data_IF_364290917757
#
_entry.id   IF_364290917757
#
_cell.length_a   1.000
_cell.length_b   1.000
_cell.length_c   1.000
_cell.angle_alpha   90.00
_cell.angle_beta   90.00
_cell.angle_gamma   90.00
#
_symmetry.space_group_name_H-M   'P 1'
#
loop_
_entity.id
_entity.type
_entity.pdbx_description
1 polymer ?
#
# COMPACT_ATOMS: atom_id res chain seq x y z
N UNK A 1 26.45 -77.35 21.63
CA UNK A 1 25.66 -75.77 21.87
C UNK A 1 25.87 -75.20 20.83
N UNK A 2 24.87 -74.49 20.24
CA UNK A 2 25.08 -73.29 20.04
C UNK A 2 24.25 -72.20 20.18
N UNK A 3 25.37 -71.18 20.03
CA UNK A 3 25.04 -69.61 20.85
C UNK A 3 24.06 -68.89 19.61
N UNK A 4 22.97 -68.32 19.84
CA UNK A 4 22.30 -67.44 19.11
C UNK A 4 22.75 -66.04 19.60
N UNK A 5 22.98 -65.18 17.84
CA UNK A 5 23.61 -63.76 18.00
C UNK A 5 22.48 -63.19 17.96
N UNK A 6 22.41 -61.87 18.92
CA UNK A 6 21.26 -61.05 18.64
C UNK A 6 21.67 -60.38 17.95
N UNK A 7 20.66 -59.77 17.21
CA UNK A 7 20.66 -58.59 15.82
C UNK A 7 19.99 -57.36 16.53
N UNK A 8 21.27 -56.50 16.70
CA UNK A 8 21.74 -55.01 17.79
C UNK A 8 20.62 -54.32 16.16
N UNK A 9 19.53 -53.76 16.70
CA UNK A 9 18.45 -52.86 16.18
C UNK A 9 19.42 -51.50 16.41
N UNK A 10 19.83 -50.88 15.76
CA UNK A 10 20.51 -49.44 15.33
C UNK A 10 19.38 -48.38 15.50
N UNK A 11 20.36 -47.40 16.40
CA UNK A 11 19.88 -46.58 16.99
C UNK A 11 19.05 -45.36 15.56
N UNK A 12 18.05 -45.78 14.75
CA UNK A 12 18.01 -45.06 13.85
C UNK A 12 17.17 -43.84 14.34
N UNK A 13 16.61 -43.65 15.08
CA UNK A 13 16.08 -42.46 16.12
C UNK A 13 17.53 -41.90 16.39
N UNK A 14 18.37 -41.60 16.43
CA UNK A 14 19.56 -40.99 16.91
C UNK A 14 19.85 -40.08 15.55
N UNK A 15 20.12 -40.70 14.92
CA UNK A 15 20.25 -39.92 13.49
C UNK A 15 19.22 -38.81 13.28
N UNK A 16 17.99 -39.13 13.36
CA UNK A 16 16.78 -38.10 13.03
C UNK A 16 16.87 -37.20 14.07
N UNK A 17 17.12 -37.23 14.96
CA UNK A 17 17.29 -36.14 15.68
C UNK A 17 18.51 -35.22 15.60
N UNK A 18 19.51 -35.78 15.43
CA UNK A 18 21.07 -35.39 14.97
C UNK A 18 20.56 -34.58 13.77
N UNK A 19 20.01 -34.57 12.82
CA UNK A 19 19.63 -34.12 11.31
C UNK A 19 18.87 -32.85 11.80
N UNK A 20 17.88 -32.91 12.66
CA UNK A 20 16.82 -32.08 12.59
C UNK A 20 17.69 -30.53 13.73
N UNK A 21 18.81 -31.20 14.31
CA UNK A 21 19.73 -30.39 15.45
C UNK A 21 20.74 -29.71 14.16
N UNK A 22 20.83 -30.13 13.33
CA UNK A 22 22.08 -29.46 12.43
C UNK A 22 21.04 -28.81 11.50
N UNK A 23 19.66 -28.89 11.07
CA UNK A 23 19.36 -27.67 9.92
C UNK A 23 18.59 -26.70 11.16
N UNK A 24 18.09 -27.17 12.43
CA UNK A 24 17.92 -25.89 13.09
C UNK A 24 19.05 -24.79 13.52
N UNK A 25 20.53 -25.31 13.60
CA UNK A 25 21.55 -24.54 13.54
C UNK A 25 21.78 -23.84 12.13
N UNK A 26 21.64 -24.74 11.09
CA UNK A 26 22.17 -24.11 9.72
C UNK A 26 20.57 -22.83 9.45
N UNK A 27 19.45 -23.29 9.75
CA UNK A 27 18.40 -22.06 9.83
C UNK A 27 18.71 -20.58 10.52
N UNK A 28 19.30 -21.04 11.63
CA UNK A 28 19.50 -19.85 12.95
C UNK A 28 20.54 -18.85 12.29
N UNK A 29 21.74 -19.36 11.74
CA UNK A 29 22.84 -18.27 11.10
C UNK A 29 22.59 -17.71 9.94
N UNK A 30 21.35 -18.10 9.24
CA UNK A 30 21.06 -17.83 7.73
C UNK A 30 20.25 -16.90 8.12
N UNK A 31 19.60 -16.69 9.30
CA UNK A 31 18.31 -15.47 9.97
C UNK A 31 18.88 -14.40 10.32
N UNK A 32 20.19 -14.71 10.94
CA UNK A 32 21.11 -13.99 11.97
C UNK A 32 21.57 -13.04 10.68
N UNK A 33 21.96 -13.54 9.67
CA UNK A 33 23.06 -12.75 8.40
C UNK A 33 22.31 -11.74 7.78
N UNK A 34 20.53 -12.44 8.08
CA UNK A 34 19.62 -11.43 6.66
C UNK A 34 19.46 -10.31 7.41
N UNK A 35 19.19 -9.91 8.85
CA UNK A 35 19.22 -9.10 9.98
C UNK A 35 20.23 -7.89 9.97
N UNK A 36 21.47 -7.90 9.74
CA UNK A 36 22.58 -6.59 9.24
C UNK A 36 22.24 -6.05 7.76
N UNK A 37 21.86 -5.58 7.47
CA UNK A 37 21.69 -4.31 6.42
C UNK A 37 20.62 -3.14 7.37
N UNK A 38 20.39 -1.89 7.96
CA UNK A 38 22.07 -1.05 7.25
C UNK A 38 21.90 -0.20 8.67
N UNK A 39 23.68 -0.26 9.32
CA UNK A 39 23.60 0.51 10.19
C UNK A 39 24.97 1.75 9.86
N UNK A 40 24.40 2.51 8.84
CA UNK A 40 25.39 3.53 8.72
C UNK A 40 25.75 4.59 9.55
N UNK A 41 26.82 4.63 9.98
CA UNK A 41 27.53 5.83 11.22
C UNK A 41 28.48 6.12 10.53
N UNK A 42 28.41 7.59 10.42
CA UNK A 42 29.64 7.99 10.06
C UNK A 42 29.21 9.81 10.36
N UNK A 43 29.48 10.33 11.79
CA UNK A 43 29.94 11.62 11.96
C UNK A 43 29.11 12.79 12.34
N UNK A 44 29.03 13.39 13.20
CA UNK A 44 28.41 14.51 14.50
C UNK A 44 29.13 15.74 13.63
N UNK A 45 28.31 16.67 13.24
CA UNK A 45 28.42 18.00 13.47
C UNK A 45 27.47 18.59 14.28
N UNK A 46 28.09 19.06 15.70
CA UNK A 46 27.41 19.66 16.51
C UNK A 46 26.88 21.28 16.55
N UNK A 47 25.35 21.62 16.47
CA UNK A 47 24.99 23.05 16.66
C UNK A 47 23.56 22.66 17.34
N UNK A 48 23.58 23.25 18.51
CA UNK A 48 22.29 23.63 19.64
C UNK A 48 21.74 24.95 18.55
N UNK A 49 20.30 24.46 18.41
CA UNK A 49 19.01 25.44 18.96
C UNK A 49 17.73 24.93 18.51
N UNK A 50 16.90 25.49 19.81
CA UNK A 50 15.74 25.01 20.08
C UNK A 50 14.71 24.72 19.09
N UNK A 51 13.49 23.76 19.80
CA UNK A 51 12.63 23.43 19.22
C UNK A 51 11.46 24.01 18.31
N UNK A 52 11.02 22.97 17.48
CA UNK A 52 9.94 23.72 16.41
C UNK A 52 8.87 22.30 16.44
N UNK A 53 8.05 22.43 16.71
CA UNK A 53 7.00 21.60 17.06
C UNK A 53 6.94 20.62 15.25
N UNK A 54 7.01 20.04 14.77
CA UNK A 54 6.84 19.21 13.79
C UNK A 54 5.26 18.65 13.26
N UNK A 55 4.81 19.52 12.73
CA UNK A 55 3.33 19.76 12.16
C UNK A 55 3.26 19.44 10.93
N UNK A 56 2.80 17.81 10.90
CA UNK A 56 2.92 17.25 9.89
C UNK A 56 1.53 18.15 8.90
N UNK A 57 2.27 18.95 8.18
CA UNK A 57 1.47 19.89 7.11
C UNK A 57 1.03 18.50 5.75
N UNK A 58 0.18 18.26 6.15
CA UNK A 58 -0.45 17.93 4.47
C UNK A 58 -0.66 18.45 3.90
N UNK A 59 -0.24 18.52 2.50
CA UNK A 59 -0.61 19.67 1.76
C UNK A 59 -1.35 19.47 1.06
N UNK A 60 -2.61 20.38 2.04
CA UNK A 60 -3.89 20.35 0.79
C UNK A 60 -3.70 21.28 -0.01
N UNK A 61 -3.63 20.56 -1.54
CA UNK A 61 -3.50 20.87 -2.87
C UNK A 61 -5.02 21.98 -2.74
N UNK A 62 -4.87 23.24 -2.35
CA UNK A 62 -5.73 24.05 -2.71
C UNK A 62 -5.87 24.64 -3.89
N UNK A 63 -6.27 23.45 -4.91
CA UNK A 63 -6.57 23.91 -6.45
C UNK A 63 -7.73 24.75 -6.65
N UNK A 64 -7.86 26.35 -6.40
CA UNK A 64 -9.44 26.49 -6.61
C UNK A 64 -10.08 26.05 -8.15
N UNK A 65 -11.38 26.57 -7.48
CA UNK A 65 -12.50 25.45 -8.00
C UNK A 65 -12.89 25.97 -9.46
N UNK A 66 -11.95 26.81 -10.45
CA UNK A 66 -12.75 26.81 -11.73
C UNK A 66 -12.64 25.57 -12.87
N UNK A 67 -12.04 24.54 -12.46
CA UNK A 67 -11.95 23.58 -13.45
C UNK A 67 -12.08 21.95 -12.36
N UNK A 68 -13.86 22.20 -11.78
CA UNK A 68 -13.81 21.23 -10.69
C UNK A 68 -14.12 19.93 -11.67
N UNK A 69 -14.44 20.16 -12.82
CA UNK A 69 -14.39 18.89 -13.93
C UNK A 69 -12.95 17.97 -13.77
N UNK A 70 -11.97 18.68 -14.02
CA UNK A 70 -10.38 18.08 -14.29
C UNK A 70 -9.78 18.39 -12.71
N UNK A 71 -9.55 17.19 -12.11
CA UNK A 71 -8.27 16.72 -11.11
C UNK A 71 -6.92 16.78 -11.86
N UNK A 72 -6.30 17.50 -11.81
CA UNK A 72 -4.93 17.43 -12.23
C UNK A 72 -3.96 17.41 -10.61
N UNK A 73 -3.08 16.14 -10.94
CA UNK A 73 -2.16 16.27 -9.96
C UNK A 73 -0.68 16.46 -10.90
N UNK A 74 0.29 17.51 -10.39
CA UNK A 74 1.39 17.68 -10.70
C UNK A 74 2.54 17.33 -10.50
N UNK A 75 2.50 16.56 -8.82
CA UNK A 75 3.37 16.09 -8.74
C UNK A 75 3.68 14.35 -9.37
N UNK A 76 2.52 13.41 -9.61
CA UNK A 76 2.58 12.26 -9.99
C UNK A 76 2.61 12.51 -11.74
N UNK A 77 2.04 13.94 -12.39
CA UNK A 77 1.51 13.93 -13.71
C UNK A 77 0.95 13.51 -14.42
N UNK A 78 -0.50 13.56 -13.82
CA UNK A 78 -1.54 12.92 -14.33
C UNK A 78 -2.48 13.74 -14.36
N UNK A 79 -4.07 13.63 -14.61
CA UNK A 79 -5.44 14.19 -14.47
C UNK A 79 -6.31 12.93 -14.72
N UNK A 80 -7.48 13.06 -14.31
CA UNK A 80 -8.59 12.58 -14.83
C UNK A 80 -9.66 13.59 -14.70
N UNK A 81 -10.85 12.95 -15.29
CA UNK A 81 -12.00 13.97 -15.37
C UNK A 81 -12.87 13.42 -14.40
N UNK A 82 -13.41 14.47 -14.33
CA UNK A 82 -14.87 14.09 -12.72
C UNK A 82 -16.09 14.42 -13.16
N UNK A 83 -17.55 13.23 -13.27
CA UNK A 83 -18.41 13.99 -13.60
C UNK A 83 -19.29 14.55 -12.43
N UNK A 84 -20.19 14.75 -12.75
CA UNK A 84 -21.24 15.90 -11.84
C UNK A 84 -21.41 15.15 -10.41
N UNK A 85 -21.60 14.21 -10.59
CA UNK A 85 -21.81 13.11 -9.24
C UNK A 85 -20.23 13.28 -8.44
N UNK A 86 -19.44 14.04 -8.80
CA UNK A 86 -18.30 13.81 -7.63
C UNK A 86 -18.41 15.55 -7.54
N UNK A 87 -18.90 16.50 -7.85
CA UNK A 87 -19.29 17.54 -7.60
C UNK A 87 -18.87 17.75 -5.58
N UNK A 88 -18.12 18.89 -5.60
CA UNK A 88 -17.84 18.85 -3.81
C UNK A 88 -16.53 17.77 -3.66
N UNK A 89 -16.35 16.98 -4.39
CA UNK A 89 -15.04 15.83 -3.57
C UNK A 89 -14.17 16.47 -3.11
N UNK A 90 -13.18 16.02 -2.08
CA UNK A 90 -11.73 16.53 -1.67
C UNK A 90 -11.00 15.09 -1.66
N UNK A 91 -10.22 15.59 -2.09
CA UNK A 91 -8.71 14.81 -2.21
C UNK A 91 -7.93 14.32 -0.80
N UNK A 92 -7.77 13.33 -0.51
CA UNK A 92 -6.65 13.02 0.91
C UNK A 92 -5.37 11.94 0.48
N UNK A 93 -4.32 12.57 0.14
CA UNK A 93 -2.95 11.55 -0.18
C UNK A 93 -2.68 10.91 1.04
N UNK A 94 -2.26 9.42 1.40
CA UNK A 94 -1.33 8.79 2.32
C UNK A 94 -0.02 8.04 1.89
N UNK A 95 0.61 7.65 2.35
CA UNK A 95 1.68 7.03 2.18
C UNK A 95 1.14 4.99 2.96
N UNK A 96 0.86 4.35 1.84
CA UNK A 96 0.60 2.81 2.28
C UNK A 96 1.99 1.93 3.35
N UNK A 97 1.79 1.10 3.63
CA UNK A 97 3.21 0.48 4.60
C UNK A 97 4.14 -0.30 3.54
N UNK A 98 3.57 -0.11 2.62
CA UNK A 98 4.68 -0.90 1.16
C UNK A 98 5.49 0.68 0.59
N UNK A 99 5.51 1.51 1.32
CA UNK A 99 6.14 2.75 0.29
C UNK A 99 5.32 3.58 -0.66
N UNK A 100 4.15 2.75 -1.01
CA UNK A 100 3.67 3.36 -2.09
C UNK A 100 2.57 4.55 -1.56
N UNK A 101 2.26 5.22 -2.80
CA UNK A 101 1.35 6.46 -2.47
C UNK A 101 0.16 6.24 -3.02
N UNK A 102 -0.82 6.71 -1.86
CA UNK A 102 -2.82 6.52 -2.49
C UNK A 102 -3.38 8.34 -2.19
N UNK A 103 -4.12 8.18 -3.61
CA UNK A 103 -4.81 9.45 -3.58
C UNK A 103 -6.55 8.83 -3.34
N UNK A 104 -7.24 9.06 -2.41
CA UNK A 104 -8.65 9.44 -2.00
C UNK A 104 -9.26 10.44 -2.47
N UNK A 105 -10.49 10.01 -3.18
CA UNK A 105 -11.24 10.96 -3.41
C UNK A 105 -12.32 10.45 -2.98
N UNK A 106 -12.65 11.49 -1.80
CA UNK A 106 -13.72 11.53 -0.93
C UNK A 106 -14.86 12.82 -1.20
N UNK A 107 -16.55 11.76 -1.41
CA UNK A 107 -17.50 12.15 -1.53
C UNK A 107 -17.61 12.39 0.16
N UNK A 108 -18.73 13.75 0.11
CA UNK A 108 -19.23 14.00 1.84
C UNK A 108 -20.26 13.05 1.72
N UNK A 109 -20.87 12.59 2.76
CA UNK A 109 -22.21 11.22 3.05
C UNK A 109 -22.54 12.08 4.37
N UNK A 110 -24.06 11.75 4.33
CA UNK A 110 -25.10 11.53 5.25
C UNK A 110 -25.54 10.49 5.78
N UNK A 111 -24.43 9.44 5.91
CA UNK A 111 -25.10 8.15 6.28
C UNK A 111 -24.57 7.80 7.58
N UNK A 112 -25.13 8.03 8.45
CA UNK A 112 -24.65 7.83 10.18
C UNK A 112 -24.15 6.52 10.50
N UNK A 113 -24.28 5.70 9.46
CA UNK A 113 -23.30 4.36 9.90
C UNK A 113 -22.08 4.17 9.06
N UNK A 114 -21.78 5.54 8.62
CA UNK A 114 -20.70 5.16 7.25
C UNK A 114 -19.59 5.90 8.47
N UNK A 115 -18.57 5.58 9.06
CA UNK A 115 -17.64 6.22 9.82
C UNK A 115 -16.07 5.58 9.39
N UNK A 116 -15.66 7.12 8.10
CA UNK A 116 -14.44 6.82 7.94
C UNK A 116 -13.64 7.67 9.01
N UNK A 117 -12.89 6.81 10.22
CA UNK A 117 -12.41 7.49 10.85
C UNK A 117 -11.03 8.54 10.46
N UNK A 118 -10.12 7.96 9.42
CA UNK A 118 -9.32 8.83 8.56
C UNK A 118 -9.77 10.47 8.02
N UNK A 119 -11.13 10.12 7.72
CA UNK A 119 -11.92 11.58 6.90
C UNK A 119 -13.48 11.70 7.49
N UNK A 120 -13.94 11.82 8.64
CA UNK A 120 -14.59 12.13 8.81
C UNK A 120 -15.74 12.75 7.87
N UNK A 121 -17.29 12.13 8.06
CA UNK A 121 -18.17 12.70 6.85
C UNK A 121 -17.90 12.44 5.40
N UNK A 122 -16.74 12.47 5.11
CA UNK A 122 -16.50 11.38 3.49
C UNK A 122 -16.34 10.73 3.46
N UNK A 123 -17.14 9.69 2.46
CA UNK A 123 -16.92 8.59 2.05
C UNK A 123 -16.05 8.60 0.67
N UNK A 124 -15.40 7.69 0.80
CA UNK A 124 -13.83 7.18 -0.15
C UNK A 124 -14.16 6.18 -1.52
N UNK A 125 -14.74 6.81 -2.79
CA UNK A 125 -15.45 5.70 -3.50
C UNK A 125 -14.11 4.94 -4.31
N UNK A 126 -13.53 5.71 -4.92
CA UNK A 126 -12.08 4.74 -5.10
C UNK A 126 -10.59 5.74 -4.50
N UNK A 127 -9.30 5.42 -4.97
CA UNK A 127 -8.33 6.00 -4.54
C UNK A 127 -7.34 5.35 -5.63
N UNK A 128 -6.58 6.51 -6.39
CA UNK A 128 -5.67 6.04 -7.02
C UNK A 128 -4.20 6.12 -5.95
N UNK A 129 -3.70 4.40 -6.37
CA UNK A 129 -3.06 4.06 -6.01
C UNK A 129 -1.32 4.35 -7.29
N UNK A 130 -0.36 4.88 -6.82
CA UNK A 130 1.34 4.82 -7.36
C UNK A 130 2.31 4.35 -6.99
N UNK A 131 2.54 3.72 -7.51
CA UNK A 131 4.06 2.48 -6.64
C UNK A 131 5.07 2.76 -7.98
N UNK A 132 6.57 2.73 -7.16
CA UNK A 132 7.41 2.66 -8.19
C UNK A 132 6.99 1.37 -9.00
N UNK A 133 8.26 1.10 -9.68
CA UNK A 133 8.13 -0.05 -10.71
C UNK A 133 8.22 -1.49 -9.94
N UNK A 134 9.21 -1.15 -9.14
CA UNK A 134 9.66 -2.48 -8.25
C UNK A 134 8.45 -3.00 -7.27
N UNK A 135 7.97 -1.47 -6.68
CA UNK A 135 6.60 -1.90 -5.45
C UNK A 135 5.44 -2.50 -6.44
N UNK A 136 5.20 -2.03 -7.82
CA UNK A 136 3.98 -3.07 -8.24
C UNK A 136 4.79 -4.52 -8.54
N UNK A 137 5.51 -4.86 -8.98
CA UNK A 137 5.63 -6.03 -8.69
C UNK A 137 5.80 -7.24 -7.55
N UNK A 138 6.10 -6.53 -6.58
CA UNK A 138 5.99 -6.97 -5.11
C UNK A 138 4.45 -7.03 -4.94
N UNK A 139 3.65 -6.12 -5.34
CA UNK A 139 1.62 -6.00 -5.04
C UNK A 139 1.55 -7.38 -6.37
N UNK A 140 2.13 -7.19 -7.23
CA UNK A 140 1.26 -8.19 -8.08
C UNK A 140 1.78 -9.95 -7.78
N UNK A 141 2.34 -10.08 -7.01
CA UNK A 141 3.28 -11.35 -6.37
C UNK A 141 2.56 -11.67 -5.25
N UNK A 142 1.47 -10.73 -4.68
CA UNK A 142 0.42 -11.48 -3.35
C UNK A 142 -0.60 -11.74 -4.41
N UNK A 143 -1.05 -12.93 -3.86
CA UNK A 143 -2.09 -13.86 -4.10
C UNK A 143 -3.54 -12.91 -2.99
N UNK A 144 -3.48 -11.97 -2.98
CA UNK A 144 -4.68 -11.16 -2.36
C UNK A 144 -5.25 -10.29 -3.63
N UNK A 145 -6.77 -9.38 -3.21
CA UNK A 145 -7.63 -8.48 -4.04
C UNK A 145 -6.46 -7.51 -4.25
N UNK A 146 -6.02 -7.52 -5.51
CA UNK A 146 -4.62 -6.06 -5.70
C UNK A 146 -5.53 -4.93 -6.56
N UNK A 147 -5.14 -3.54 -6.83
CA UNK A 147 -5.78 -2.62 -7.10
C UNK A 147 -5.48 -3.15 -9.01
N UNK A 148 -6.14 -2.35 -9.49
CA UNK A 148 -6.52 -2.93 -11.15
C UNK A 148 -5.37 -1.75 -11.42
N UNK A 149 -4.61 -1.78 -12.62
CA UNK A 149 -3.57 -1.28 -13.43
C UNK A 149 -4.36 -0.52 -14.73
N UNK A 150 -4.01 1.43 -14.42
CA UNK A 150 -4.75 1.81 -15.42
C UNK A 150 -3.95 2.27 -16.01
N UNK A 151 -2.35 2.48 -15.54
CA UNK A 151 -1.46 2.76 -16.98
C UNK A 151 0.13 2.73 -15.78
N UNK A 152 1.09 3.54 -16.84
CA UNK A 152 2.73 3.14 -16.00
C UNK A 152 3.02 4.60 -17.38
N UNK A 153 4.08 5.30 -16.10
CA UNK A 153 5.38 5.98 -17.39
C UNK A 153 6.68 5.50 -16.47
N UNK A 154 7.89 5.64 -16.89
CA UNK A 154 9.23 5.41 -16.50
C UNK A 154 10.12 5.02 -15.26
N UNK A 155 8.92 6.29 -14.35
CA UNK A 155 9.43 6.08 -12.54
C UNK A 155 7.74 4.86 -11.79
N UNK A 156 6.62 5.13 -12.07
CA UNK A 156 5.52 4.83 -11.38
C UNK A 156 4.64 3.79 -12.53
N UNK A 157 4.18 3.36 -11.64
CA UNK A 157 2.74 2.43 -12.26
C UNK A 157 1.73 2.98 -11.26
N UNK A 158 0.55 3.08 -12.08
CA UNK A 158 -1.09 3.69 -11.38
C UNK A 158 -1.69 2.84 -11.25
N UNK A 159 -2.35 2.43 -10.24
CA UNK A 159 -3.54 1.70 -10.18
C UNK A 159 -4.88 2.11 -9.55
N UNK A 160 -6.23 1.69 -9.43
CA UNK A 160 -7.04 2.40 -8.87
C UNK A 160 -7.73 1.00 -8.00
N UNK A 161 -8.03 1.51 -6.99
CA UNK A 161 -9.20 0.45 -5.98
C UNK A 161 -10.08 1.21 -5.64
N UNK A 162 -11.32 0.58 -5.83
CA UNK A 162 -12.84 1.19 -5.22
C UNK A 162 -12.97 0.74 -3.56
N UNK A 163 -14.02 1.33 -3.09
CA UNK A 163 -14.16 0.69 -1.65
C UNK A 163 -14.99 -0.43 -2.11
N UNK A 164 -15.09 -1.15 -0.65
CA UNK A 164 -15.52 -2.66 -0.59
C UNK A 164 -16.64 -2.52 -0.18
N UNK A 165 -17.02 -1.00 0.81
CA UNK A 165 -18.50 -0.80 1.53
C UNK A 165 -18.78 0.40 1.37
N UNK A 166 -19.81 0.96 0.65
CA UNK A 166 -20.57 2.56 0.50
C UNK A 166 -21.48 2.90 1.31
N UNK A 167 -21.38 3.69 1.14
CA UNK A 167 -22.35 5.01 2.76
C UNK A 167 -23.44 4.40 1.63
N UNK A 168 -25.08 4.17 2.84
CA UNK A 168 -26.21 4.07 1.84
C UNK A 168 -26.81 5.20 1.09
N UNK A 169 -26.29 6.27 1.22
CA UNK A 169 -26.62 7.69 0.39
C UNK A 169 -25.99 7.85 -0.88
N UNK A 170 -25.18 7.29 -1.24
CA UNK A 170 -23.82 7.12 -2.55
C UNK A 170 -24.13 5.57 -3.03
N UNK A 171 -24.10 4.70 -2.53
CA UNK A 171 -24.31 3.22 -3.00
C UNK A 171 -24.77 3.42 -4.70
N UNK A 172 -25.91 3.64 -4.71
CA UNK A 172 -26.81 4.01 -5.86
C UNK A 172 -25.87 4.92 -7.11
N UNK A 173 -25.41 5.77 -6.40
CA UNK A 173 -25.32 6.91 -7.18
C UNK A 173 -23.58 7.08 -7.68
N UNK A 174 -22.56 6.14 -7.13
CA UNK A 174 -21.24 5.90 -7.17
C UNK A 174 -21.05 4.12 -7.30
N UNK A 175 -21.63 4.16 -8.68
CA UNK A 175 -21.65 2.76 -9.07
C UNK A 175 -19.97 2.47 -9.53
N UNK A 176 -19.24 1.33 -9.83
CA UNK A 176 -18.62 0.88 -9.77
C UNK A 176 -17.99 1.12 -11.50
N UNK A 177 -19.47 1.07 -12.13
CA UNK A 177 -19.00 1.61 -13.89
C UNK A 177 -18.63 2.70 -13.80
N UNK A 178 -19.02 3.47 -13.60
CA UNK A 178 -19.01 5.22 -13.08
C UNK A 178 -17.48 5.67 -12.80
N UNK A 179 -16.97 4.41 -11.32
CA UNK A 179 -15.67 5.17 -11.05
C UNK A 179 -14.90 4.06 -12.25
N UNK A 180 -15.00 3.10 -13.29
CA UNK A 180 -14.43 2.63 -14.37
C UNK A 180 -14.62 4.11 -15.39
N UNK A 181 -15.66 4.75 -15.27
CA UNK A 181 -15.73 5.59 -16.77
C UNK A 181 -14.54 6.82 -16.35
N UNK A 182 -14.81 6.89 -14.74
CA UNK A 182 -13.70 8.33 -14.44
C UNK A 182 -12.09 7.65 -14.32
N UNK A 183 -11.65 6.27 -14.63
CA UNK A 183 -10.47 5.95 -14.61
C UNK A 183 -10.15 6.05 -15.94
N UNK A 184 -10.95 5.43 -16.63
CA UNK A 184 -10.76 5.65 -18.37
C UNK A 184 -10.49 6.94 -18.85
N UNK A 185 -10.46 8.12 -18.11
CA UNK A 185 -10.19 9.44 -18.70
C UNK A 185 -8.78 9.59 -17.93
N UNK A 186 -8.13 8.69 -17.42
CA UNK A 186 -7.07 9.05 -16.79
C UNK A 186 -5.83 9.47 -18.26
N UNK A 187 -5.18 10.50 -18.04
CA UNK A 187 -3.90 10.74 -18.69
C UNK A 187 -2.83 11.66 -18.63
N UNK A 188 -1.69 11.25 -18.55
CA UNK A 188 -0.45 11.94 -18.60
C UNK A 188 -0.72 13.59 -18.29
N UNK A 189 -0.21 14.46 -17.72
CA UNK A 189 0.21 15.66 -18.03
C UNK A 189 1.14 15.86 -18.63
N UNK A 190 1.40 17.04 -20.15
CA UNK A 190 2.44 17.18 -20.53
C UNK A 190 3.70 17.59 -19.54
#
# INVERSE_FOLDING_TARGET
MKQMATKQRGNVWLWIVLVIFCAALAGGIIWRWNREESVDTTTSGTTTTSGTTTTTTTPTATDETANWRTYTNSEYGFSLTLPDEFKGYKTRSTTLNNGSKAIYFGLPTNSKDYNNIDNPGYAEPFAINIYTLSGWEKEESIEQPHPTLINQNSTYVFAYSGWQDCPSDLCEKITQSLIKSIISTFKFTP
#
